data_IF_140052954097
#
_entry.id   IF_140052954097
#
_cell.length_a   1.000
_cell.length_b   1.000
_cell.length_c   1.000
_cell.angle_alpha   90.00
_cell.angle_beta   90.00
_cell.angle_gamma   90.00
#
_symmetry.space_group_name_H-M   'P 1'
#
loop_
_entity.id
_entity.type
_entity.pdbx_description
1 polymer ?
#
# COMPACT_ATOMS: atom_id res chain seq x y z
N UNK A 1 10.84 33.30 11.16
CA UNK A 1 11.50 31.60 11.07
C UNK A 1 10.76 31.31 9.55
N UNK A 2 11.42 31.30 8.86
CA UNK A 2 10.46 31.16 7.23
C UNK A 2 10.93 29.42 6.94
N UNK A 3 10.10 28.85 6.34
CA UNK A 3 9.84 27.78 5.68
C UNK A 3 8.87 27.66 4.40
N UNK A 4 10.49 28.75 3.04
CA UNK A 4 10.00 28.36 2.10
C UNK A 4 8.88 26.96 1.20
N UNK A 5 8.19 27.29 0.85
CA UNK A 5 7.52 26.24 -0.30
C UNK A 5 8.50 26.46 -1.35
N UNK A 6 8.87 25.36 -1.52
CA UNK A 6 9.87 24.84 -2.58
C UNK A 6 8.96 25.13 -3.94
N UNK A 7 9.23 25.72 -4.97
CA UNK A 7 8.92 26.06 -6.25
C UNK A 7 9.07 24.73 -6.99
N UNK A 8 7.92 24.06 -7.19
CA UNK A 8 8.02 22.71 -8.31
C UNK A 8 8.78 23.53 -9.05
N UNK A 9 9.79 22.86 -10.11
CA UNK A 9 10.18 23.52 -11.02
C UNK A 9 10.15 22.22 -12.48
N UNK A 10 9.23 22.60 -13.29
CA UNK A 10 8.86 21.43 -14.44
C UNK A 10 9.77 21.90 -15.43
N UNK A 11 11.13 20.98 -15.39
CA UNK A 11 11.30 20.31 -16.48
C UNK A 11 12.64 19.26 -16.17
N UNK A 12 12.95 19.02 -14.86
CA UNK A 12 13.83 17.97 -13.82
C UNK A 12 13.37 16.85 -14.56
N UNK A 13 14.03 15.90 -15.39
CA UNK A 13 14.12 14.56 -15.77
C UNK A 13 13.72 13.84 -14.13
N UNK A 14 12.53 13.20 -13.99
CA UNK A 14 11.81 12.62 -13.27
C UNK A 14 12.80 10.75 -13.55
N UNK A 15 13.41 10.34 -12.54
CA UNK A 15 13.81 8.92 -12.48
C UNK A 15 12.87 8.09 -11.63
N UNK A 16 12.98 6.92 -11.13
CA UNK A 16 12.59 5.76 -11.38
C UNK A 16 13.08 6.00 -9.56
N UNK A 17 12.24 5.33 -8.69
CA UNK A 17 12.50 5.26 -7.04
C UNK A 17 14.15 4.24 -7.25
N UNK A 18 15.14 4.35 -6.67
CA UNK A 18 16.41 3.10 -6.30
C UNK A 18 16.09 2.14 -6.64
N UNK A 19 16.96 1.25 -6.84
CA UNK A 19 16.53 -0.12 -6.96
C UNK A 19 16.28 -1.15 -5.38
N UNK A 20 16.66 -0.72 -4.61
CA UNK A 20 16.54 -1.19 -3.34
C UNK A 20 14.83 -1.29 -3.11
N UNK A 21 14.28 0.21 -3.19
CA UNK A 21 12.70 -0.03 -3.10
C UNK A 21 11.98 -0.93 -3.50
N UNK A 22 12.48 -1.59 -4.87
CA UNK A 22 11.82 -2.57 -5.48
C UNK A 22 12.38 -3.91 -4.70
N UNK A 23 13.54 -4.57 -4.13
CA UNK A 23 14.27 -5.37 -4.00
C UNK A 23 14.81 -5.83 -2.61
N UNK A 24 14.44 -4.41 -1.59
CA UNK A 24 14.89 -4.81 -0.43
C UNK A 24 13.85 -4.90 0.70
N UNK A 25 13.92 -6.34 1.25
CA UNK A 25 13.22 -6.45 2.15
C UNK A 25 13.08 -5.93 3.42
N UNK A 26 13.75 -5.05 3.84
CA UNK A 26 13.64 -4.43 4.93
C UNK A 26 12.69 -2.98 4.62
N UNK A 27 13.02 -2.58 3.58
CA UNK A 27 12.07 -1.72 3.31
C UNK A 27 10.71 -2.13 2.99
N UNK A 28 10.29 -3.26 1.99
CA UNK A 28 8.70 -3.33 2.27
C UNK A 28 8.59 -3.87 3.53
N UNK A 29 9.63 -5.16 4.77
CA UNK A 29 8.95 -4.38 5.84
C UNK A 29 8.56 -3.20 7.04
N UNK A 30 8.96 -2.44 6.22
CA UNK A 30 8.60 -1.21 6.93
C UNK A 30 7.24 -0.34 6.05
N UNK A 31 7.28 -0.63 4.76
CA UNK A 31 6.06 -0.44 4.10
C UNK A 31 4.79 -0.77 4.72
N UNK A 32 4.85 -2.35 5.07
CA UNK A 32 4.26 -3.41 5.47
C UNK A 32 3.59 -2.58 7.19
N UNK A 33 4.26 -2.20 7.74
CA UNK A 33 3.84 -1.34 8.75
C UNK A 33 3.18 0.18 9.32
N UNK A 34 3.38 0.91 7.73
CA UNK A 34 3.27 2.20 7.90
C UNK A 34 2.07 2.24 6.70
N UNK A 35 2.58 2.07 5.96
CA UNK A 35 1.66 1.96 4.48
C UNK A 35 0.03 1.06 4.13
N UNK A 36 0.77 -0.19 4.36
CA UNK A 36 -0.43 -0.91 4.15
C UNK A 36 -1.10 -1.02 5.01
N UNK A 37 -1.14 -0.87 6.39
CA UNK A 37 -2.18 -1.06 7.11
C UNK A 37 -2.74 0.09 7.79
N UNK A 38 -2.10 0.98 6.64
CA UNK A 38 -2.98 2.36 7.30
C UNK A 38 -3.65 3.23 6.33
N UNK A 39 -4.04 2.24 5.23
CA UNK A 39 -4.36 2.65 3.77
C UNK A 39 -5.33 1.58 3.01
N UNK A 40 -6.53 2.34 2.86
CA UNK A 40 -7.64 1.36 1.88
C UNK A 40 -6.72 0.43 0.93
N UNK A 41 -7.19 -1.18 1.77
CA UNK A 41 -7.07 -1.94 0.67
C UNK A 41 -8.13 -2.97 0.02
N UNK A 42 -8.07 -3.27 -1.43
CA UNK A 42 -9.42 -3.79 -2.01
C UNK A 42 -8.91 -5.04 -1.86
N UNK A 43 -10.23 -5.92 -1.12
CA UNK A 43 -10.14 -7.29 -0.30
C UNK A 43 -10.84 -7.89 -1.57
N UNK A 44 -11.65 -7.66 -2.12
CA UNK A 44 -12.58 -9.10 -2.89
C UNK A 44 -14.14 -7.98 -3.47
N UNK A 45 -14.25 -8.66 -4.65
CA UNK A 45 -15.92 -8.38 -4.74
C UNK A 45 -17.15 -8.79 -4.12
N UNK A 46 -18.09 -7.57 -3.96
CA UNK A 46 -19.36 -8.13 -2.84
C UNK A 46 -20.20 -10.03 -3.53
N UNK A 47 -19.84 -10.09 -4.58
CA UNK A 47 -20.72 -11.24 -4.60
C UNK A 47 -19.84 -12.53 -4.32
N UNK A 48 -18.33 -12.61 -3.47
CA UNK A 48 -18.33 -13.50 -3.26
C UNK A 48 -18.24 -14.01 -1.71
N UNK A 49 -19.36 -13.05 -0.88
CA UNK A 49 -19.94 -13.01 0.11
C UNK A 49 -21.15 -12.43 -0.09
N UNK A 50 -22.10 -13.43 -0.94
CA UNK A 50 -23.51 -13.06 -0.99
C UNK A 50 -24.47 -13.11 -0.13
N UNK A 51 -24.21 -14.19 0.61
CA UNK A 51 -25.19 -15.07 1.67
C UNK A 51 -25.14 -15.12 2.95
N UNK A 52 -25.25 -14.84 3.75
CA UNK A 52 -25.61 -14.33 5.06
C UNK A 52 -24.52 -15.57 5.44
N UNK A 53 -23.19 -15.58 6.19
CA UNK A 53 -22.69 -16.65 6.92
C UNK A 53 -21.48 -16.99 5.61
N UNK A 54 -21.48 -16.27 4.36
CA UNK A 54 -20.36 -16.68 3.45
C UNK A 54 -19.58 -15.55 4.12
N UNK A 55 -18.40 -16.27 3.62
CA UNK A 55 -16.96 -15.44 4.24
C UNK A 55 -15.79 -15.95 3.41
N UNK A 56 -15.01 -14.95 2.69
CA UNK A 56 -13.54 -15.15 2.43
C UNK A 56 -12.24 -14.33 2.90
N UNK A 57 -11.52 -15.52 2.99
CA UNK A 57 -10.44 -15.19 3.16
C UNK A 57 -9.07 -14.79 2.38
N UNK A 58 -8.33 -13.72 2.44
CA UNK A 58 -7.35 -13.40 1.76
C UNK A 58 -6.22 -12.97 2.24
N UNK A 59 -5.29 -12.52 1.75
CA UNK A 59 -3.59 -12.27 2.25
C UNK A 59 -3.66 -10.61 1.92
N UNK A 60 -3.02 -9.53 2.37
CA UNK A 60 -2.29 -8.43 2.28
C UNK A 60 -1.22 -8.22 2.70
N UNK A 61 -0.12 -7.86 2.29
CA UNK A 61 1.32 -7.57 2.62
C UNK A 61 1.29 -8.74 3.84
N UNK A 62 1.36 -9.88 3.96
CA UNK A 62 1.65 -10.85 4.16
C UNK A 62 0.85 -10.59 5.50
N UNK A 63 -0.49 -10.75 6.27
CA UNK A 63 -1.05 -10.61 6.81
C UNK A 63 -2.20 -11.48 6.30
N UNK A 64 -3.27 -12.56 7.03
CA UNK A 64 -3.93 -12.81 6.68
C UNK A 64 -5.33 -12.68 7.19
N UNK A 65 -6.10 -12.18 6.52
CA UNK A 65 -7.71 -11.31 6.88
C UNK A 65 -8.86 -12.23 6.11
N UNK A 66 -9.92 -12.13 6.67
CA UNK A 66 -10.94 -12.55 6.11
C UNK A 66 -12.05 -11.69 5.85
N UNK A 67 -13.05 -11.40 4.47
CA UNK A 67 -14.25 -10.64 5.02
C UNK A 67 -15.69 -11.65 5.29
N UNK A 68 -16.48 -11.39 5.86
CA UNK A 68 -17.93 -11.99 6.41
C UNK A 68 -19.10 -10.74 6.19
#
# INVERSE_FOLDING_TARGET
MRREASSVNSSEITFSLDAAYYTSESIYQNERGDLFVRTWQYAGHVSQAAKPGDYFSFEIAGQGLFCI
#
